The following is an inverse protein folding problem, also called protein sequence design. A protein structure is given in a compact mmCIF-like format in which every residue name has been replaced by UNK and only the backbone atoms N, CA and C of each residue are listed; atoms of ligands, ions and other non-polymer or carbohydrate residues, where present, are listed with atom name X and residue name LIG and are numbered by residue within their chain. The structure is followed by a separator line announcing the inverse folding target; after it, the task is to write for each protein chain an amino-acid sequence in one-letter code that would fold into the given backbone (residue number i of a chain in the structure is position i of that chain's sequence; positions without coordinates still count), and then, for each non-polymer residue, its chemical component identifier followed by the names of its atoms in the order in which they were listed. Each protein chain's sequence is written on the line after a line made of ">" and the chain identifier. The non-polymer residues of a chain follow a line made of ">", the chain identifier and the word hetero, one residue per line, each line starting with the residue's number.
data_IF_195611775251
#
_entry.id   IF_195611775251
#
_cell.length_a   1.000
_cell.length_b   1.000
_cell.length_c   1.000
_cell.angle_alpha   90.00
_cell.angle_beta   90.00
_cell.angle_gamma   90.00
#
_symmetry.space_group_name_H-M   'P 1'
#
loop_
_entity.id
_entity.type
_entity.pdbx_description
1 polymer ?
#
# COMPACT_ATOMS: atom_id res chain seq x y z
N UNK A 1 -2.43 -12.94 6.77
CA UNK A 1 -3.16 -12.13 5.72
C UNK A 1 -1.99 -11.07 4.85
N UNK A 2 -0.92 -10.47 5.88
CA UNK A 2 0.32 -9.82 5.06
C UNK A 2 0.95 -10.52 3.58
N UNK A 3 1.36 -11.59 4.34
CA UNK A 3 2.39 -12.74 3.56
C UNK A 3 1.32 -13.21 2.61
N UNK A 4 0.11 -13.33 3.03
CA UNK A 4 -0.80 -14.62 2.55
C UNK A 4 -1.18 -13.88 1.42
N UNK A 5 -2.67 -14.00 1.03
CA UNK A 5 -3.51 -13.62 0.27
C UNK A 5 -3.52 -11.73 -0.39
N UNK A 6 -2.80 -11.54 0.98
CA UNK A 6 -2.39 -10.27 0.82
C UNK A 6 -1.36 -9.53 -0.41
N UNK A 7 -0.41 -10.61 -0.20
CA UNK A 7 0.85 -10.18 -1.27
C UNK A 7 1.36 -9.41 -0.90
N UNK A 8 1.82 -8.45 -0.02
CA UNK A 8 2.26 -7.29 0.76
C UNK A 8 3.47 -7.25 0.79
N UNK A 9 4.14 -8.49 1.01
CA UNK A 9 5.05 -9.05 1.06
C UNK A 9 6.20 -8.81 -0.30
N UNK A 10 5.41 -8.59 -1.53
CA UNK A 10 5.94 -8.46 -2.34
C UNK A 10 6.85 -7.50 -2.93
N UNK A 11 6.67 -6.45 -2.08
CA UNK A 11 7.37 -4.96 -1.84
C UNK A 11 7.38 -4.53 -0.72
N UNK A 12 6.76 -4.96 0.53
CA UNK A 12 7.25 -4.57 1.19
C UNK A 12 8.00 -5.94 2.59
N UNK A 13 8.89 -5.49 2.22
CA UNK A 13 10.14 -6.72 2.74
C UNK A 13 11.37 -6.24 3.77
N UNK A 14 11.69 -7.20 4.23
CA UNK A 14 12.88 -6.98 5.33
C UNK A 14 12.18 -6.36 6.89
N UNK A 15 13.36 -5.96 7.41
CA UNK A 15 12.73 -5.43 8.90
C UNK A 15 12.30 -3.91 8.49
N UNK A 16 12.51 -2.89 7.58
CA UNK A 16 11.99 -1.54 7.44
C UNK A 16 10.83 -2.12 6.33
N UNK A 17 10.18 -3.17 6.00
CA UNK A 17 8.68 -3.56 4.93
C UNK A 17 9.07 -2.30 4.06
N UNK A 18 9.95 -2.38 3.38
CA UNK A 18 10.16 -1.63 2.28
C UNK A 18 11.57 -2.21 1.34
N UNK A 19 11.06 -2.50 0.31
CA UNK A 19 12.23 -2.84 -1.01
C UNK A 19 12.94 -1.86 -1.98
N UNK A 20 12.58 -0.65 -1.15
CA UNK A 20 13.00 0.85 -2.15
C UNK A 20 13.29 0.75 -3.02
N UNK A 21 12.22 -0.05 -4.19
CA UNK A 21 12.36 -0.12 -5.39
C UNK A 21 10.89 0.73 -5.78
N UNK A 22 11.09 0.93 -7.02
CA UNK A 22 9.42 1.68 -8.13
C UNK A 22 8.74 0.96 -8.42
N UNK A 23 7.40 1.47 -8.46
CA UNK A 23 6.49 0.55 -8.28
C UNK A 23 5.08 1.29 -8.51
N UNK A 24 4.30 0.87 -9.76
CA UNK A 24 3.55 1.63 -10.17
C UNK A 24 2.16 1.09 -9.64
N UNK A 25 0.95 1.79 -8.93
CA UNK A 25 -0.24 1.44 -8.48
C UNK A 25 -1.19 1.53 -8.97
N UNK A 26 -1.27 2.66 -9.90
CA UNK A 26 -1.96 3.35 -10.75
C UNK A 26 -2.02 4.53 -10.12
N UNK A 27 -2.17 5.04 -8.93
CA UNK A 27 -2.68 5.81 -8.32
C UNK A 27 -2.26 7.33 -9.07
N UNK A 28 -0.97 7.32 -9.28
CA UNK A 28 -0.56 8.59 -10.41
C UNK A 28 -0.55 8.16 -11.71
N UNK A 29 -1.03 7.13 -12.45
CA UNK A 29 -1.29 7.12 -13.64
C UNK A 29 -1.26 8.09 -14.97
N UNK A 30 -2.35 9.47 -14.49
CA UNK A 30 -3.20 10.55 -14.93
C UNK A 30 -1.91 11.92 -15.13
N UNK A 31 -0.94 11.82 -13.87
CA UNK A 31 -0.06 12.88 -13.89
C UNK A 31 0.99 12.92 -15.26
N UNK A 32 0.61 14.01 -15.87
CA UNK A 32 1.65 13.61 -17.01
C UNK A 32 2.85 14.71 -16.59
N UNK A 33 2.90 15.39 -15.54
CA UNK A 33 4.02 15.57 -15.11
C UNK A 33 5.04 14.69 -14.64
N UNK A 34 4.87 13.58 -13.86
CA UNK A 34 5.65 12.30 -13.07
C UNK A 34 6.48 11.94 -14.25
N UNK A 35 7.51 12.06 -13.99
CA UNK A 35 8.95 11.21 -14.96
C UNK A 35 8.58 9.24 -14.03
N UNK A 36 9.06 8.71 -14.78
CA UNK A 36 8.81 7.81 -14.53
C UNK A 36 7.55 6.57 -14.34
N UNK A 37 6.97 6.68 -15.54
CA UNK A 37 5.44 5.89 -15.89
C UNK A 37 4.30 5.65 -15.00
N UNK A 38 4.65 7.04 -13.73
CA UNK A 38 3.44 6.79 -12.47
C UNK A 38 4.48 5.69 -11.28
N UNK A 39 5.39 5.48 -11.29
CA UNK A 39 6.07 4.50 -10.31
C UNK A 39 6.60 5.55 -9.33
N UNK A 40 6.34 4.59 -8.10
CA UNK A 40 6.59 5.18 -7.14
C UNK A 40 7.55 4.90 -6.00
N UNK A 41 8.60 5.09 -5.10
CA UNK A 41 9.03 4.13 -4.05
C UNK A 41 8.41 3.58 -3.26
N UNK A 42 8.37 2.04 -3.19
CA UNK A 42 8.01 1.31 -1.79
C UNK A 42 8.11 2.16 -0.61
N UNK A 43 6.88 2.78 0.23
CA UNK A 43 7.59 3.54 1.53
C UNK A 43 7.69 2.22 2.49
N UNK A 44 8.19 2.60 3.97
CA UNK A 44 8.00 1.81 5.11
C UNK A 44 7.03 1.88 5.44
N UNK A 45 6.65 0.75 5.81
CA UNK A 45 5.46 0.38 6.80
C UNK A 45 5.29 1.15 8.62
N UNK A 46 6.73 0.92 8.78
CA UNK A 46 6.88 1.78 10.27
C UNK A 46 5.86 2.58 10.56
N UNK A 47 5.61 2.95 11.62
CA UNK A 47 4.89 4.13 11.85
C UNK A 47 3.82 4.26 11.21
N UNK A 48 3.18 3.51 10.13
CA UNK A 48 2.33 3.58 8.94
C UNK A 48 0.44 4.00 9.15
N UNK A 49 0.42 3.89 10.76
CA UNK A 49 -0.54 4.18 11.23
C UNK A 49 -1.14 5.57 11.70
N UNK A 50 -0.18 6.44 11.44
CA UNK A 50 0.27 7.74 11.75
C UNK A 50 0.46 8.76 10.42
N UNK A 51 0.70 8.27 9.48
CA UNK A 51 1.10 9.18 8.41
C UNK A 51 0.03 9.70 7.60
N UNK A 52 -1.19 9.67 7.87
CA UNK A 52 -2.37 10.12 7.08
C UNK A 52 -2.18 11.16 6.53
N UNK A 53 -2.83 12.03 5.44
CA UNK A 53 -3.07 11.19 4.66
C UNK A 53 -1.99 9.95 3.63
N UNK A 54 -2.37 9.00 2.93
CA UNK A 54 -1.77 7.80 2.19
C UNK A 54 -1.52 8.02 0.46
N UNK A 55 -0.46 7.83 0.36
CA UNK A 55 0.27 7.12 -1.42
C UNK A 55 0.84 9.18 -1.05
N UNK A 56 1.03 8.86 -2.51
CA UNK A 56 2.30 10.02 -2.46
C UNK A 56 1.58 11.30 -2.93
N UNK A 57 0.69 11.61 -3.08
CA UNK A 57 -0.37 12.40 -3.62
C UNK A 57 -1.70 12.42 -2.04
N UNK A 58 -1.61 11.77 -1.59
CA UNK A 58 -2.56 12.09 -0.44
C UNK A 58 -3.71 11.91 -0.11
N UNK A 59 -4.13 10.94 -1.74
CA UNK A 59 -5.28 10.65 -2.06
C UNK A 59 -6.26 9.84 -1.47
N UNK A 60 -5.81 8.99 -0.01
CA UNK A 60 -6.52 7.97 0.75
C UNK A 60 -6.61 8.65 2.01
N UNK A 61 -7.35 8.74 2.83
CA UNK A 61 -7.78 9.19 3.72
C UNK A 61 -7.25 7.93 4.90
N UNK A 62 -7.40 6.95 4.81
CA UNK A 62 -7.59 5.89 5.48
C UNK A 62 -6.75 4.66 5.31
N UNK A 63 -6.36 3.46 6.26
CA UNK A 63 -5.60 2.56 6.23
C UNK A 63 -6.59 1.67 5.75
N UNK A 64 -8.09 1.81 5.15
CA UNK A 64 -9.18 0.97 5.21
C UNK A 64 -9.24 1.42 3.25
N UNK A 65 -8.97 2.44 3.26
CA UNK A 65 -9.38 3.08 1.90
C UNK A 65 -8.04 2.57 1.02
N UNK A 66 -6.64 2.83 1.94
CA UNK A 66 -5.27 1.58 1.34
C UNK A 66 -5.87 0.12 1.38
N UNK A 67 -6.35 -0.61 1.79
CA UNK A 67 -6.57 -1.90 1.68
C UNK A 67 -7.54 -1.81 0.27
N UNK A 68 -8.21 -0.80 0.44
CA UNK A 68 -9.55 -1.55 -0.35
C UNK A 68 -9.11 -1.15 -2.03
N UNK A 69 -8.14 0.03 -1.74
CA UNK A 69 -7.46 0.35 -3.31
C UNK A 69 -6.77 -0.79 -3.71
N UNK A 70 -5.84 -1.75 -2.87
CA UNK A 70 -5.11 -2.85 -3.07
C UNK A 70 -5.69 -4.22 -3.46
N UNK A 71 -7.04 -4.26 -2.59
CA UNK A 71 -8.03 -5.37 -2.93
C UNK A 71 -8.52 -5.44 -4.20
N UNK A 72 -9.03 -4.21 -4.90
CA UNK A 72 -9.40 -4.08 -5.99
C UNK A 72 -8.20 -3.87 -7.31
N UNK A 73 -6.96 -4.18 -6.44
CA UNK A 73 -6.23 -4.16 -7.70
C UNK A 73 -5.55 -2.89 -8.13
N UNK A 74 -5.28 -1.86 -7.34
CA UNK A 74 -4.91 -0.44 -7.36
C UNK A 74 -5.90 -0.20 -8.69
N UNK A 75 -5.08 0.90 -9.87
CA UNK A 75 -5.91 1.23 -10.75
C UNK A 75 -5.42 1.00 -12.18
N UNK A 76 -6.03 0.18 -13.12
CA UNK A 76 -5.26 -0.60 -14.24
C UNK A 76 -4.42 0.49 -15.26
N UNK A 77 -3.46 0.37 -15.73
CA UNK A 77 -3.18 0.75 -16.72
C UNK A 77 -1.84 0.06 -17.43
N UNK A 78 -1.21 0.78 -18.91
CA UNK A 78 -0.12 0.24 -19.30
C UNK A 78 1.61 0.26 -18.51
N UNK A 79 1.28 0.57 -17.44
CA UNK A 79 2.77 0.35 -16.75
C UNK A 79 2.56 -0.10 -15.03
N UNK A 80 1.47 -0.40 -14.87
CA UNK A 80 1.37 -0.82 -13.84
C UNK A 80 1.90 -2.47 -13.07
N UNK A 81 2.24 -2.46 -12.00
CA UNK A 81 3.15 -3.48 -11.43
C UNK A 81 2.21 -4.86 -12.06
N UNK A 82 3.27 -5.66 -11.98
CA UNK A 82 2.47 -7.38 -12.32
C UNK A 82 2.29 -7.86 -10.63
N UNK A 83 2.39 -7.34 -10.12
CA UNK A 83 1.89 -8.04 -9.01
C UNK A 83 1.31 -7.19 -8.10
N UNK A 84 0.28 -6.16 -8.32
CA UNK A 84 -0.80 -5.54 -8.23
C UNK A 84 -1.88 -6.23 -9.22
N UNK A 85 -3.06 -6.59 -8.26
CA UNK A 85 -4.16 -7.14 -8.80
C UNK A 85 -5.02 -7.77 -7.69
N UNK A 86 -6.46 -7.74 -8.18
CA UNK A 86 -7.23 -8.24 -7.19
C UNK A 86 -7.19 -9.31 -6.37
N UNK A 87 -7.17 -8.70 -4.92
CA UNK A 87 -6.62 -9.82 -3.84
C UNK A 87 -8.19 -10.75 -3.29
N UNK A 88 -9.32 -9.66 -3.56
CA UNK A 88 -10.19 -10.64 -3.06
C UNK A 88 -10.54 -10.74 -1.68
N UNK A 89 -9.96 -10.13 -0.98
CA UNK A 89 -10.40 -10.22 0.89
C UNK A 89 -11.95 -9.97 1.22
N UNK A 90 -11.79 -11.03 2.09
CA UNK A 90 -12.78 -10.94 2.86
C UNK A 90 -13.26 -9.73 3.78
N UNK A 91 -14.04 -8.52 4.30
CA UNK A 91 -14.06 -8.37 5.64
C UNK A 91 -13.40 -8.24 6.90
N UNK A 92 -13.27 -10.05 6.97
CA UNK A 92 -12.57 -10.29 8.23
C UNK A 92 -10.96 -10.43 7.97
N UNK A 93 -10.80 -10.49 6.36
CA UNK A 93 -9.19 -10.60 6.21
C UNK A 93 -8.78 -9.12 6.16
N UNK A 94 -9.55 -8.10 5.62
CA UNK A 94 -9.17 -6.45 5.11
C UNK A 94 -9.43 -6.30 6.92
N UNK A 95 -9.46 -6.57 7.91
CA UNK A 95 -9.86 -5.86 9.27
C UNK A 95 -8.44 -6.31 10.08
N UNK A 96 -8.42 -7.85 9.71
CA UNK A 96 -7.01 -8.51 10.62
C UNK A 96 -5.57 -7.78 9.61
N UNK A 97 -5.84 -7.23 8.33
CA UNK A 97 -4.57 -7.20 7.84
C UNK A 97 -4.47 -5.41 8.19
N UNK A 98 -5.52 -4.58 8.44
CA UNK A 98 -5.85 -2.94 9.06
C UNK A 98 -5.12 -3.73 10.51
N UNK A 99 -5.08 -4.18 11.36
CA UNK A 99 -5.04 -4.62 12.51
C UNK A 99 -3.73 -4.69 12.47
N UNK A 100 -3.11 -5.73 11.46
CA UNK A 100 -1.65 -5.88 11.34
C UNK A 100 -0.99 -4.34 11.36
N UNK A 101 -1.43 -3.56 10.51
CA UNK A 101 -0.57 -2.46 9.90
C UNK A 101 -0.46 -1.23 11.01
N UNK A 102 -1.56 -1.57 11.88
CA UNK A 102 -1.66 -0.30 13.00
C UNK A 102 -1.10 -1.05 14.07
N UNK A 103 -0.55 -2.64 14.54
CA UNK A 103 0.31 -3.12 15.16
C UNK A 103 2.20 -2.37 14.77
N UNK A 104 2.24 -1.84 13.52
CA UNK A 104 3.32 -1.56 13.15
C UNK A 104 3.73 0.14 13.53
N UNK A 105 3.18 0.64 14.59
CA UNK A 105 3.35 1.75 14.96
C UNK A 105 3.12 1.62 16.52
N UNK A 106 4.21 2.57 17.54
CA UNK A 106 4.60 2.49 18.89
C UNK A 106 2.77 2.95 19.48
N UNK A 107 2.60 2.48 20.90
CA UNK A 107 1.72 3.65 21.54
C UNK A 107 2.46 4.53 21.89
N UNK A 108 1.89 5.53 22.00
CA UNK A 108 2.44 6.67 22.51
C UNK A 108 1.66 6.66 23.89
N UNK A 109 2.40 5.91 24.99
CA UNK A 109 1.86 6.34 26.17
C UNK A 109 2.48 8.00 26.79
N UNK A 110 1.81 8.35 27.80
CA UNK A 110 2.00 9.68 28.04
C UNK A 110 1.93 9.34 29.33
#
# INVERSE_FOLDING_TARGET
>A
MFRGKGNCTACHIGPTLTDESLHNTGVAWRDSRLTGRGAFKTPTLREVARTAPYMHDGSLATLEDVIGFYDGGGRPNPNLDREIRPLRLTDAEKRALEAFLQSLSGTVSF
#
